data_IF_358959582740
#
_entry.id   IF_358959582740
#
_cell.length_a   1.000
_cell.length_b   1.000
_cell.length_c   1.000
_cell.angle_alpha   90.00
_cell.angle_beta   90.00
_cell.angle_gamma   90.00
#
_symmetry.space_group_name_H-M   'P 1'
#
loop_
_entity.id
_entity.type
_entity.pdbx_description
1 polymer ?
#
# COMPACT_ATOMS: atom_id res chain seq x y z
N UNK A 1 -19.62 25.11 29.79
CA UNK A 1 -18.28 24.75 29.24
C UNK A 1 -18.59 23.37 29.91
N UNK A 2 -19.45 22.97 30.45
CA UNK A 2 -19.28 21.69 31.04
C UNK A 2 -19.94 20.16 30.52
N UNK A 3 -20.65 20.34 29.69
CA UNK A 3 -21.64 19.31 29.19
C UNK A 3 -20.66 18.62 27.53
N UNK A 4 -19.99 19.75 27.15
CA UNK A 4 -19.21 19.19 25.82
C UNK A 4 -17.67 18.40 26.45
N UNK A 5 -17.43 19.13 27.30
CA UNK A 5 -16.23 18.01 27.86
C UNK A 5 -16.41 16.61 27.68
N UNK A 6 -17.03 16.41 28.48
CA UNK A 6 -18.38 15.01 29.04
C UNK A 6 -18.47 14.09 27.93
N UNK A 7 -18.79 14.45 26.59
CA UNK A 7 -19.65 13.74 25.18
C UNK A 7 -18.25 13.59 24.39
N UNK A 8 -17.34 14.50 24.68
CA UNK A 8 -15.95 14.31 23.75
C UNK A 8 -15.28 13.47 24.58
N UNK A 9 -14.86 13.15 25.94
CA UNK A 9 -14.35 11.96 26.66
C UNK A 9 -15.25 10.70 26.67
N UNK A 10 -16.28 10.75 26.28
CA UNK A 10 -17.16 9.31 26.02
C UNK A 10 -16.77 8.94 24.96
N UNK A 11 -16.87 10.07 23.57
CA UNK A 11 -16.30 9.83 22.65
C UNK A 11 -15.05 9.08 22.39
N UNK A 12 -14.10 9.50 22.80
CA UNK A 12 -12.60 9.17 22.81
C UNK A 12 -12.33 7.64 23.70
N UNK A 13 -13.15 7.94 24.54
CA UNK A 13 -13.33 6.59 25.56
C UNK A 13 -14.09 5.16 24.79
N UNK A 14 -15.01 5.48 23.91
CA UNK A 14 -15.51 4.87 22.60
C UNK A 14 -14.66 4.82 21.40
N UNK A 15 -13.97 5.19 21.09
CA UNK A 15 -12.76 5.35 19.53
C UNK A 15 -12.11 4.52 20.00
N UNK A 16 -11.29 4.64 21.30
CA UNK A 16 -10.31 4.03 21.72
C UNK A 16 -9.63 2.62 21.45
N UNK A 17 -10.68 1.18 21.44
CA UNK A 17 -10.58 -0.24 20.80
C UNK A 17 -10.75 0.13 19.87
N UNK A 18 -11.43 0.79 18.89
CA UNK A 18 -11.67 0.92 17.32
C UNK A 18 -10.04 1.23 16.58
N UNK A 19 -9.58 2.31 17.15
CA UNK A 19 -8.18 2.60 16.97
C UNK A 19 -7.13 1.56 17.01
N UNK A 20 -6.86 1.04 18.37
CA UNK A 20 -6.28 0.16 18.62
C UNK A 20 -6.38 -1.12 17.46
N UNK A 21 -7.61 -1.78 16.81
CA UNK A 21 -7.98 -2.22 15.96
C UNK A 21 -7.46 -1.89 14.55
N UNK A 22 -7.62 -0.48 13.98
CA UNK A 22 -6.93 0.08 12.80
C UNK A 22 -5.14 0.12 12.83
N UNK A 23 -4.31 0.40 14.33
CA UNK A 23 -3.57 -0.13 14.19
C UNK A 23 -3.00 -1.40 14.37
N UNK A 24 -3.14 -2.37 14.50
CA UNK A 24 -3.09 -3.51 14.73
C UNK A 24 -2.98 -3.61 13.29
N UNK A 25 -4.17 -3.85 12.33
CA UNK A 25 -4.27 -3.73 10.93
C UNK A 25 -3.35 -2.59 9.92
N UNK A 26 -2.72 -1.90 10.43
CA UNK A 26 -1.94 -0.81 9.87
C UNK A 26 -0.54 -1.84 10.07
N UNK A 27 -0.18 -2.18 11.21
CA UNK A 27 1.03 -2.89 11.43
C UNK A 27 1.01 -3.93 10.74
N UNK A 28 0.01 -5.19 10.27
CA UNK A 28 -0.19 -6.28 9.34
C UNK A 28 0.30 -5.21 7.87
N UNK A 29 -0.46 -4.22 7.48
CA UNK A 29 0.24 -3.77 6.60
C UNK A 29 1.69 -3.25 6.51
N UNK A 30 2.42 -2.78 6.85
CA UNK A 30 3.24 -2.36 7.09
C UNK A 30 4.65 -3.84 7.15
N UNK A 31 4.37 -5.16 7.93
CA UNK A 31 4.68 -5.73 7.38
C UNK A 31 4.78 -6.48 6.39
N UNK A 32 3.38 -6.78 5.58
CA UNK A 32 3.68 -6.54 4.29
C UNK A 32 3.96 -5.64 3.14
N UNK A 33 4.16 -4.33 3.46
CA UNK A 33 4.76 -3.48 2.35
C UNK A 33 6.22 -3.92 2.19
N UNK A 34 6.82 -4.13 3.41
CA UNK A 34 8.26 -4.34 3.62
C UNK A 34 8.68 -6.09 3.29
N UNK A 35 7.56 -6.81 2.83
CA UNK A 35 8.08 -8.17 2.48
C UNK A 35 7.54 -7.97 0.84
N UNK A 36 6.76 -6.79 0.37
CA UNK A 36 6.72 -6.82 -1.00
C UNK A 36 8.13 -5.91 -1.44
N UNK A 37 8.91 -5.27 -0.42
CA UNK A 37 9.81 -4.43 -1.17
C UNK A 37 10.94 -5.51 -0.70
N UNK A 38 10.89 -6.10 -0.49
CA UNK A 38 12.14 -7.48 -0.85
C UNK A 38 12.07 -8.33 -1.78
N UNK A 39 10.81 -8.57 -2.29
CA UNK A 39 10.20 -8.95 -3.56
C UNK A 39 11.07 -7.86 -5.05
N UNK A 40 10.71 -6.82 -4.81
CA UNK A 40 10.82 -5.60 -5.76
C UNK A 40 12.07 -5.77 -5.86
N UNK A 41 13.25 -5.86 -4.59
CA UNK A 41 14.89 -5.63 -4.96
C UNK A 41 15.63 -7.19 -5.30
N UNK A 42 14.68 -8.36 -5.33
CA UNK A 42 14.64 -9.17 -6.30
C UNK A 42 14.22 -9.08 -8.20
N UNK A 43 13.32 -8.00 -8.24
CA UNK A 43 13.02 -7.59 -9.43
C UNK A 43 13.75 -6.86 -9.95
N UNK A 44 14.00 -5.94 -9.33
CA UNK A 44 15.68 -4.81 -9.79
C UNK A 44 16.66 -5.54 -10.64
N UNK A 45 17.38 -6.97 -9.27
CA UNK A 45 18.19 -7.51 -9.37
C UNK A 45 18.10 -8.26 -11.00
N UNK A 46 16.91 -8.84 -11.09
CA UNK A 46 16.31 -9.46 -12.62
C UNK A 46 16.64 -8.83 -13.87
N UNK A 47 15.91 -7.47 -13.36
CA UNK A 47 15.65 -6.46 -14.62
C UNK A 47 17.11 -5.79 -14.88
N UNK A 48 17.66 -5.56 -14.20
CA UNK A 48 19.41 -4.97 -14.28
C UNK A 48 20.27 -6.17 -15.54
N UNK A 49 20.38 -7.41 -14.74
CA UNK A 49 21.15 -8.56 -15.34
C UNK A 49 20.42 -8.72 -16.44
N UNK A 50 19.50 -8.41 -17.26
CA UNK A 50 18.48 -7.93 -18.02
C UNK A 50 18.50 -7.53 -19.26
N UNK A 51 19.00 -6.21 -18.86
CA UNK A 51 18.73 -4.60 -19.21
C UNK A 51 17.72 -4.06 -19.65
N UNK A 52 16.87 -4.66 -18.44
CA UNK A 52 15.05 -4.21 -18.74
C UNK A 52 14.88 -2.92 -18.06
N UNK A 53 13.80 -1.82 -18.39
CA UNK A 53 13.82 -0.84 -17.65
C UNK A 53 12.49 -0.87 -16.41
N UNK A 54 12.45 0.03 -15.19
CA UNK A 54 11.66 0.02 -14.44
C UNK A 54 10.12 -0.18 -14.63
N UNK A 55 9.96 0.80 -16.00
CA UNK A 55 8.29 0.83 -15.91
C UNK A 55 8.02 -0.18 -17.55
N UNK A 56 6.96 -0.92 -16.82
CA UNK A 56 6.58 -1.71 -18.05
C UNK A 56 4.51 -1.42 -17.90
N UNK A 57 4.24 -0.40 -18.59
CA UNK A 57 2.71 0.11 -19.01
C UNK A 57 1.74 -1.07 -18.65
N UNK A 58 1.86 -2.10 -19.51
CA UNK A 58 1.08 -3.55 -19.10
C UNK A 58 1.00 -3.93 -17.95
N UNK A 59 2.21 -3.79 -17.24
CA UNK A 59 1.93 -4.53 -16.57
C UNK A 59 1.22 -3.62 -14.82
N UNK A 60 1.45 -2.31 -14.73
CA UNK A 60 0.33 -1.34 -14.25
C UNK A 60 -0.62 -1.74 -14.13
N UNK A 61 -1.54 -1.75 -15.31
CA UNK A 61 -2.43 -2.39 -15.50
C UNK A 61 -3.40 -3.29 -14.89
N UNK A 62 -2.48 -4.32 -15.01
CA UNK A 62 -2.84 -5.86 -14.93
C UNK A 62 -3.28 -5.58 -13.66
N UNK A 63 -2.13 -5.10 -12.65
CA UNK A 63 -1.98 -5.33 -11.39
C UNK A 63 -2.86 -4.53 -11.10
N UNK A 64 -3.18 -3.14 -11.01
CA UNK A 64 -4.53 -2.32 -11.44
C UNK A 64 -5.69 -3.00 -10.96
N UNK A 65 -6.04 -3.69 -12.50
CA UNK A 65 -7.12 -4.66 -12.45
C UNK A 65 -7.72 -5.98 -11.55
N UNK A 66 -5.98 -6.46 -11.45
CA UNK A 66 -6.27 -7.46 -10.75
C UNK A 66 -6.74 -7.05 -8.92
N UNK A 67 -5.47 -6.31 -8.39
CA UNK A 67 -5.94 -5.48 -6.92
C UNK A 67 -7.62 -5.26 -6.82
N UNK A 68 -8.85 -4.53 -7.90
CA UNK A 68 -9.82 -3.92 -7.93
C UNK A 68 -10.52 -5.14 -7.95
N UNK A 69 -10.07 -6.30 -8.86
CA UNK A 69 -11.04 -7.80 -8.51
C UNK A 69 -10.98 -8.39 -7.09
N UNK A 70 -10.16 -8.49 -6.48
CA UNK A 70 -9.58 -8.87 -5.14
C UNK A 70 -10.16 -7.92 -3.74
N UNK A 71 -10.40 -6.99 -4.12
CA UNK A 71 -10.87 -5.48 -3.00
C UNK A 71 -12.45 -6.21 -3.42
N UNK A 72 -13.18 -6.30 -4.54
CA UNK A 72 -14.32 -6.58 -4.72
C UNK A 72 -14.74 -7.72 -4.21
N UNK A 73 -14.14 -8.91 -4.05
CA UNK A 73 -14.24 -10.55 -3.81
C UNK A 73 -14.61 -10.30 -2.13
N UNK A 74 -13.36 -9.57 -1.91
CA UNK A 74 -13.39 -9.25 -0.13
C UNK A 74 -14.19 -8.02 0.36
N UNK A 75 -15.22 -7.59 -0.52
CA UNK A 75 -16.41 -6.48 0.17
C UNK A 75 -15.48 -5.26 0.44
N UNK A 76 -14.41 -4.80 -0.42
CA UNK A 76 -13.45 -4.03 -0.01
C UNK A 76 -13.54 -2.82 -1.27
N UNK A 77 -13.84 -1.19 -0.89
CA UNK A 77 -13.72 -0.69 -2.08
C UNK A 77 -13.04 -0.48 -3.42
N UNK A 78 -13.43 -1.25 -4.15
CA UNK A 78 -12.52 -1.68 -5.41
C UNK A 78 -11.70 -0.06 -5.76
N UNK A 79 -11.98 0.79 -5.90
CA UNK A 79 -11.36 2.37 -5.99
C UNK A 79 -10.75 2.77 -5.15
N UNK A 80 -10.87 2.30 -3.32
CA UNK A 80 -9.35 2.80 -2.81
C UNK A 80 -8.87 1.47 -3.14
N UNK A 81 -8.78 0.29 -3.50
CA UNK A 81 -7.86 -0.40 -3.79
C UNK A 81 -6.62 -0.08 -4.68
N UNK A 82 -7.43 0.55 -5.86
CA UNK A 82 -6.68 0.56 -6.95
C UNK A 82 -6.01 2.31 -6.90
N UNK A 83 -6.51 3.16 -6.11
CA UNK A 83 -5.80 4.27 -5.68
C UNK A 83 -4.49 3.96 -5.14
N UNK A 84 -4.73 3.30 -4.11
CA UNK A 84 -3.48 2.55 -2.94
C UNK A 84 -2.61 2.05 -4.04
N UNK A 85 -3.30 1.21 -4.51
CA UNK A 85 -2.06 0.93 -5.72
C UNK A 85 -1.25 0.86 -6.90
N UNK A 86 -1.80 1.94 -7.38
CA UNK A 86 -1.23 3.14 -8.22
C UNK A 86 -0.29 3.73 -7.56
N UNK A 87 -0.44 4.77 -6.40
CA UNK A 87 0.38 5.05 -5.77
C UNK A 87 1.87 4.46 -5.19
N UNK A 88 1.61 3.35 -5.08
CA UNK A 88 2.85 2.54 -4.60
C UNK A 88 3.59 2.01 -5.59
N UNK A 89 2.92 2.07 -7.18
CA UNK A 89 3.61 1.43 -8.10
C UNK A 89 4.38 2.60 -8.74
N UNK A 90 3.49 3.76 -8.79
CA UNK A 90 4.63 5.04 -9.07
C UNK A 90 5.58 5.10 -8.80
N UNK A 91 5.61 5.05 -6.91
CA UNK A 91 6.83 5.06 -5.78
C UNK A 91 7.93 4.62 -5.96
N UNK A 92 7.48 2.78 -6.57
CA UNK A 92 8.39 2.02 -6.90
C UNK A 92 9.08 2.02 -8.15
N UNK A 93 7.91 2.25 -8.95
CA UNK A 93 8.99 2.48 -10.31
C UNK A 93 9.90 3.53 -10.58
N UNK A 94 10.14 4.96 -9.49
CA UNK A 94 10.67 5.76 -9.21
C UNK A 94 11.99 5.46 -8.54
N UNK A 95 11.60 4.16 -7.41
CA UNK A 95 13.30 3.49 -6.58
C UNK A 95 13.41 2.92 -7.80
N UNK A 96 12.97 1.89 -8.54
CA UNK A 96 13.47 1.01 -9.25
C UNK A 96 14.29 1.58 -10.18
N UNK A 97 14.16 2.82 -11.00
CA UNK A 97 14.72 3.23 -11.63
C UNK A 97 16.29 4.39 -11.13
N UNK A 98 15.77 4.81 -9.96
CA UNK A 98 16.81 5.24 -9.21
C UNK A 98 18.35 3.51 -9.19
N UNK A 99 17.86 2.96 -8.47
CA UNK A 99 18.57 1.52 -8.49
C UNK A 99 19.16 1.33 -9.55
N UNK A 100 18.18 1.11 -10.79
CA UNK A 100 19.36 0.96 -11.96
C UNK A 100 20.08 1.59 -12.35
N UNK A 101 20.10 2.91 -12.02
CA UNK A 101 21.34 3.68 -12.79
C UNK A 101 22.79 4.01 -11.92
N UNK A 102 22.27 3.02 -9.87
CA UNK A 102 23.43 2.91 -9.91
C UNK A 102 24.59 2.09 -10.30
N UNK A 103 25.58 2.37 -10.06
CA UNK A 103 26.68 1.60 -11.08
C UNK A 103 27.47 0.04 -10.45
#
# INVERSE_FOLDING_TARGET
>A
MGMTSTVEARAATALAPLRAEIDAVDVEIAALLARRMAVVERVIAVKRAAGLPALLNDRVEEVAAHVRGQAQSKGAPPDLAETVWRAMMDWIIAYEDRRLREP
#
